data_IF_689147249565
#
_entry.id   IF_689147249565
#
_cell.length_a   1.000
_cell.length_b   1.000
_cell.length_c   1.000
_cell.angle_alpha   90.00
_cell.angle_beta   90.00
_cell.angle_gamma   90.00
#
_symmetry.space_group_name_H-M   'P 1'
#
loop_
_entity.id
_entity.type
_entity.pdbx_description
1 polymer ?
#
# COMPACT_ATOMS: atom_id res chain seq x y z
N UNK A 1 -1.60 -1.86 7.51
CA UNK A 1 -2.86 -1.71 7.50
C UNK A 1 -3.96 -3.05 7.73
N UNK A 2 -4.77 -2.94 8.28
CA UNK A 2 -5.57 -3.90 8.01
C UNK A 2 -6.82 -4.37 7.35
N UNK A 3 -7.41 -4.92 6.65
CA UNK A 3 -8.30 -4.95 5.21
C UNK A 3 -9.39 -5.04 6.03
N UNK A 4 -10.02 -5.10 7.20
CA UNK A 4 -11.21 -4.33 7.70
C UNK A 4 -11.18 -4.81 9.09
N UNK A 5 -12.20 -4.40 9.60
CA UNK A 5 -12.39 -3.52 10.80
C UNK A 5 -13.45 -4.35 12.19
N UNK A 6 -12.93 -4.79 13.11
CA UNK A 6 -14.27 -5.38 13.88
C UNK A 6 -14.92 -4.04 14.09
N UNK A 7 -16.25 -4.68 14.10
CA UNK A 7 -17.28 -3.52 14.20
C UNK A 7 -17.66 -3.03 15.31
N UNK A 8 -17.84 -4.15 16.05
CA UNK A 8 -18.30 -4.03 17.91
C UNK A 8 -16.95 -3.78 18.40
N UNK A 9 -15.82 -3.60 17.98
CA UNK A 9 -14.56 -2.77 18.65
C UNK A 9 -14.72 -1.58 18.30
N UNK A 10 -15.20 -0.63 17.23
CA UNK A 10 -15.34 0.50 16.74
C UNK A 10 -16.42 1.28 17.50
N UNK A 11 -17.80 0.37 17.86
CA UNK A 11 -18.50 0.82 18.60
C UNK A 11 -18.62 0.78 19.93
N UNK A 12 -17.40 0.48 20.40
CA UNK A 12 -17.25 0.59 21.82
C UNK A 12 -16.44 1.75 22.21
N UNK A 13 -16.25 2.72 21.09
CA UNK A 13 -15.83 4.08 21.12
C UNK A 13 -16.78 5.20 21.33
N UNK A 14 -17.02 5.85 22.38
CA UNK A 14 -17.72 6.77 22.38
C UNK A 14 -18.30 7.64 21.24
N UNK A 15 -19.50 8.04 20.74
CA UNK A 15 -20.42 8.84 19.39
C UNK A 15 -19.57 7.62 18.07
N UNK A 16 -19.46 6.43 18.22
CA UNK A 16 -19.62 5.55 17.49
C UNK A 16 -20.21 4.44 17.50
N UNK A 17 -21.72 4.40 18.17
CA UNK A 17 -22.57 3.17 18.48
C UNK A 17 -23.14 2.87 17.63
N UNK A 18 -23.33 3.85 16.79
CA UNK A 18 -24.53 3.29 15.60
C UNK A 18 -23.66 3.45 14.62
N UNK A 19 -22.40 3.14 14.27
CA UNK A 19 -21.15 3.31 13.08
C UNK A 19 -21.80 1.79 12.34
N UNK A 20 -21.53 1.96 11.32
CA UNK A 20 -21.69 0.90 9.85
C UNK A 20 -20.79 1.18 9.26
N UNK A 21 -20.26 0.15 8.35
CA UNK A 21 -19.13 0.03 7.31
C UNK A 21 -19.93 -0.06 6.00
N UNK A 22 -19.88 1.25 5.19
CA UNK A 22 -20.92 1.66 4.16
C UNK A 22 -19.66 0.79 2.96
N UNK A 23 -18.97 0.79 3.16
CA UNK A 23 -17.88 -0.57 1.80
C UNK A 23 -18.24 -1.78 2.32
N UNK A 24 -18.88 -2.39 1.44
CA UNK A 24 -18.93 -4.04 2.09
C UNK A 24 -17.46 -4.80 2.09
N UNK A 25 -16.21 -4.52 1.38
CA UNK A 25 -15.21 -4.90 1.38
C UNK A 25 -14.48 -4.71 2.56
N UNK A 26 -14.78 -3.34 3.48
CA UNK A 26 -14.32 -3.04 4.27
C UNK A 26 -14.78 -3.57 5.04
N UNK A 27 -15.45 -4.16 5.42
CA UNK A 27 -16.81 -5.27 6.15
C UNK A 27 -16.16 -6.67 6.55
N UNK A 28 -15.01 -7.14 6.07
CA UNK A 28 -14.86 -7.87 6.58
C UNK A 28 -14.62 -9.03 5.39
N UNK A 29 -14.34 -8.58 3.94
CA UNK A 29 -14.34 -9.55 2.78
C UNK A 29 -13.01 -8.72 1.82
N UNK A 30 -12.88 -7.45 2.56
CA UNK A 30 -11.01 -7.09 2.13
C UNK A 30 -10.33 -7.81 2.17
N UNK A 31 -9.24 -7.71 1.49
CA UNK A 31 -7.99 -8.31 1.74
C UNK A 31 -6.56 -7.41 1.39
N UNK A 32 -5.60 -7.48 2.03
CA UNK A 32 -4.75 -6.34 2.61
C UNK A 32 -3.73 -6.72 1.48
N UNK A 33 -3.61 -6.41 0.07
CA UNK A 33 -2.88 -7.48 -0.82
C UNK A 33 -1.71 -6.18 -0.88
N UNK A 34 -0.26 -6.75 -1.27
CA UNK A 34 0.85 -6.28 -1.29
C UNK A 34 1.77 -7.23 -1.67
N UNK A 35 2.98 -6.43 -2.11
CA UNK A 35 4.28 -7.41 -2.73
C UNK A 35 4.06 -8.05 -3.59
N UNK A 36 2.87 -8.17 -4.75
CA UNK A 36 2.74 -8.77 -5.83
C UNK A 36 3.68 -8.86 -6.75
N UNK A 37 4.81 -7.81 -6.80
CA UNK A 37 6.10 -8.51 -7.68
C UNK A 37 7.36 -7.44 -7.23
N UNK A 38 8.34 -7.65 -7.07
CA UNK A 38 9.62 -6.81 -7.38
C UNK A 38 10.57 -7.07 -8.42
N UNK A 39 10.72 -5.62 -8.85
CA UNK A 39 12.17 -5.72 -10.02
C UNK A 39 13.33 -5.39 -9.25
N UNK A 40 14.17 -6.02 -9.86
CA UNK A 40 15.78 -5.94 -9.67
C UNK A 40 15.76 -4.71 -10.18
N UNK A 41 16.53 -4.32 -9.82
CA UNK A 41 16.57 -2.25 -9.88
C UNK A 41 18.28 -1.97 -9.03
N UNK A 42 18.98 -1.01 -9.24
CA UNK A 42 20.57 -0.31 -8.93
C UNK A 42 19.68 0.79 -7.81
N UNK A 43 20.79 1.09 -6.98
CA UNK A 43 20.25 2.48 -5.94
C UNK A 43 20.19 4.07 -6.70
N UNK A 44 20.14 3.29 -8.37
CA UNK A 44 19.16 4.64 -8.81
C UNK A 44 18.25 4.70 -9.21
N UNK A 45 17.25 3.22 -9.02
CA UNK A 45 15.72 2.91 -9.53
C UNK A 45 16.11 2.13 -10.71
N UNK A 46 16.99 2.19 -11.52
CA UNK A 46 17.07 1.62 -12.95
C UNK A 46 17.17 0.13 -12.98
N UNK A 47 15.92 -0.01 -13.58
CA UNK A 47 16.04 -1.42 -14.14
C UNK A 47 17.68 -2.35 -14.48
N UNK A 48 18.03 -3.40 -13.64
CA UNK A 48 18.69 -4.30 -14.06
C UNK A 48 18.50 -4.98 -15.45
N UNK A 49 19.65 -4.85 -16.14
CA UNK A 49 19.72 -4.84 -17.91
C UNK A 49 18.81 -4.26 -18.48
N UNK A 50 18.41 -2.70 -18.26
CA UNK A 50 17.93 -2.04 -18.98
C UNK A 50 18.35 -0.83 -18.58
N UNK A 51 18.29 0.36 -19.89
CA UNK A 51 19.10 1.31 -19.98
C UNK A 51 18.06 2.79 -19.58
N UNK A 52 16.91 2.54 -20.03
CA UNK A 52 15.95 3.77 -19.79
C UNK A 52 14.62 3.33 -19.08
N UNK A 53 14.46 2.10 -18.22
CA UNK A 53 13.43 2.11 -17.66
C UNK A 53 13.73 2.19 -16.06
N UNK A 54 13.13 2.95 -15.40
CA UNK A 54 13.31 3.12 -14.04
C UNK A 54 12.22 2.67 -13.18
N UNK A 55 12.61 2.13 -12.26
CA UNK A 55 11.03 1.59 -11.21
C UNK A 55 11.29 2.21 -9.74
N UNK A 56 9.54 2.79 -9.68
CA UNK A 56 9.59 3.27 -8.38
C UNK A 56 8.40 2.77 -7.66
N UNK A 57 8.51 3.24 -6.25
CA UNK A 57 7.26 2.98 -5.53
C UNK A 57 7.10 1.19 -5.01
N UNK A 58 6.09 0.61 -5.25
CA UNK A 58 6.16 -0.73 -4.47
C UNK A 58 6.92 -1.94 -5.39
N UNK A 59 7.03 -2.13 -6.17
CA UNK A 59 7.97 -2.13 -7.59
C UNK A 59 9.53 -2.24 -7.37
N UNK A 60 9.82 -1.38 -6.69
CA UNK A 60 11.35 -0.87 -6.40
C UNK A 60 11.68 -1.20 -4.91
N UNK A 61 11.23 -2.28 -4.28
CA UNK A 61 11.11 -2.71 -3.22
C UNK A 61 10.08 -2.63 -2.06
N UNK A 62 10.53 -3.38 -1.14
CA UNK A 62 9.09 -3.50 -0.04
C UNK A 62 8.56 -2.05 0.89
N UNK A 63 8.30 -0.78 -0.31
CA UNK A 63 8.46 0.19 -0.14
C UNK A 63 7.34 0.55 -0.37
N UNK A 64 6.08 0.62 1.25
CA UNK A 64 4.32 -0.06 1.60
C UNK A 64 3.65 1.68 2.35
N UNK A 65 4.34 2.70 1.55
CA UNK A 65 3.73 3.92 2.17
C UNK A 65 3.73 5.10 1.00
N UNK A 66 2.99 5.85 1.02
CA UNK A 66 2.40 6.77 0.17
C UNK A 66 3.91 7.65 -0.05
N UNK A 67 4.47 8.08 1.26
CA UNK A 67 5.80 9.14 1.01
C UNK A 67 6.82 8.10 0.21
N UNK A 68 6.96 7.37 0.46
CA UNK A 68 8.45 5.88 0.51
C UNK A 68 8.26 5.94 -1.29
N UNK A 69 6.76 5.45 -2.02
CA UNK A 69 6.04 5.58 -3.14
C UNK A 69 6.52 6.73 -4.05
N UNK A 70 5.95 7.91 -3.35
CA UNK A 70 6.57 9.30 -3.49
C UNK A 70 7.92 9.60 -4.13
N UNK A 71 8.43 9.12 -3.16
CA UNK A 71 10.22 9.69 -3.16
C UNK A 71 11.11 8.65 -3.71
N UNK A 72 10.79 7.31 -4.07
CA UNK A 72 11.73 6.63 -5.04
C UNK A 72 11.23 7.16 -6.69
N UNK A 73 9.73 7.25 -6.96
CA UNK A 73 9.27 8.14 -7.91
C UNK A 73 10.28 9.16 -8.49
N UNK A 74 10.37 10.33 -6.92
CA UNK A 74 11.09 11.46 -7.81
C UNK A 74 12.70 11.31 -8.53
N UNK A 75 12.93 9.99 -7.72
CA UNK A 75 14.36 10.03 -7.50
C UNK A 75 15.19 8.61 -9.16
N UNK A 76 13.42 8.65 -10.16
CA UNK A 76 13.70 8.07 -11.09
C UNK A 76 13.79 9.49 -12.57
N UNK A 77 13.20 10.63 -11.92
CA UNK A 77 13.68 12.00 -12.56
C UNK A 77 14.99 12.18 -12.72
#
# INVERSE_FOLDING_TARGET
MSPFFNLEKLRSVSGFETACIVDPYSGGKGNSIRYMAVSPRDNYMRAENMKNLFVGGEKSGFYVGHTEATTTKIQCF
#
